data_IF_601815710356
#
_entry.id   IF_601815710356
#
_cell.length_a   1.000
_cell.length_b   1.000
_cell.length_c   1.000
_cell.angle_alpha   90.00
_cell.angle_beta   90.00
_cell.angle_gamma   90.00
#
_symmetry.space_group_name_H-M   'P 1'
#
loop_
_entity.id
_entity.type
_entity.pdbx_description
1 polymer ?
#
# COMPACT_ATOMS: atom_id res chain seq x y z
N UNK A 1 -5.21 -27.66 -16.68
CA UNK A 1 -5.19 -26.66 -16.15
C UNK A 1 -4.23 -26.31 -14.95
N UNK A 2 -3.29 -25.67 -15.04
CA UNK A 2 -2.36 -25.19 -13.87
C UNK A 2 -3.17 -23.92 -13.18
N UNK A 3 -3.77 -24.45 -12.40
CA UNK A 3 -4.11 -23.59 -10.93
C UNK A 3 -2.71 -23.15 -10.49
N UNK A 4 -2.70 -22.31 -10.77
CA UNK A 4 -2.16 -21.03 -9.75
C UNK A 4 -2.18 -20.98 -8.64
N UNK A 5 -1.56 -21.48 -7.57
CA UNK A 5 -2.03 -21.23 -5.99
C UNK A 5 -1.64 -19.85 -5.99
N UNK A 6 -2.68 -18.68 -6.36
CA UNK A 6 -3.14 -17.58 -5.67
C UNK A 6 -1.96 -17.27 -4.36
N UNK A 7 -0.77 -16.94 -4.54
CA UNK A 7 0.12 -16.66 -3.14
C UNK A 7 -0.94 -15.75 -2.39
N UNK A 8 -1.67 -16.27 -1.60
CA UNK A 8 -2.65 -15.62 -0.70
C UNK A 8 -2.34 -14.19 -0.04
N UNK A 9 -2.49 -13.23 -0.70
CA UNK A 9 -1.35 -11.77 0.02
C UNK A 9 -2.03 -11.68 0.98
N UNK A 10 -1.03 -11.29 2.21
CA UNK A 10 -1.47 -11.30 3.66
C UNK A 10 -1.70 -10.03 4.00
N UNK A 11 -2.38 -9.38 4.61
CA UNK A 11 -2.50 -7.71 5.16
C UNK A 11 -2.71 -7.69 7.09
N UNK A 12 -1.82 -7.26 7.18
CA UNK A 12 -1.66 -6.79 8.70
C UNK A 12 -2.56 -5.64 9.13
N UNK A 13 -2.47 -5.27 10.02
CA UNK A 13 -2.78 -3.82 10.27
C UNK A 13 -2.37 -2.85 9.76
N UNK A 14 -0.97 -2.57 9.42
CA UNK A 14 -0.18 -1.54 9.13
C UNK A 14 -0.74 -1.63 7.24
N UNK A 15 -0.60 -2.98 6.80
CA UNK A 15 -1.27 -2.60 5.07
C UNK A 15 -2.64 -1.99 4.86
N UNK A 16 -3.49 -2.79 6.32
CA UNK A 16 -4.70 -2.15 5.78
C UNK A 16 -5.31 -0.77 6.18
N UNK A 17 -4.60 -0.23 7.03
CA UNK A 17 -4.88 1.11 7.03
C UNK A 17 -4.03 2.13 5.84
N UNK A 18 -2.72 1.42 5.61
CA UNK A 18 -2.35 1.93 4.03
C UNK A 18 -3.02 2.48 3.50
N UNK A 19 -4.13 1.27 2.79
CA UNK A 19 -5.30 0.95 1.52
C UNK A 19 -6.09 1.93 2.50
N UNK A 20 -6.92 2.06 3.49
CA UNK A 20 -7.62 2.90 4.27
C UNK A 20 -7.46 4.09 4.11
N UNK A 21 -6.13 4.68 4.59
CA UNK A 21 -5.76 6.03 4.50
C UNK A 21 -5.40 6.56 2.64
N UNK A 22 -5.75 5.96 1.61
CA UNK A 22 -5.55 6.55 0.48
C UNK A 22 -6.97 6.78 -0.34
N UNK A 23 -7.67 5.44 0.55
CA UNK A 23 -9.47 5.67 -0.02
C UNK A 23 -9.82 6.71 0.16
N UNK A 24 -9.10 7.97 1.19
CA UNK A 24 -9.53 9.70 1.17
C UNK A 24 -9.73 10.16 0.01
N UNK A 25 -8.57 9.53 -0.83
CA UNK A 25 -8.48 10.62 -2.36
C UNK A 25 -9.90 10.00 -3.45
N UNK A 26 -10.88 9.43 -3.03
CA UNK A 26 -12.20 8.75 -3.35
C UNK A 26 -12.94 9.44 -2.78
N UNK A 27 -12.75 10.35 -1.70
CA UNK A 27 -13.78 10.95 -0.72
C UNK A 27 -14.61 10.10 0.37
N UNK A 28 -14.01 8.81 0.40
CA UNK A 28 -14.32 7.91 1.48
C UNK A 28 -13.39 7.82 2.62
N UNK A 29 -13.75 8.52 3.59
CA UNK A 29 -13.23 8.14 5.17
C UNK A 29 -13.22 7.15 5.66
N UNK A 30 -12.75 6.28 5.70
CA UNK A 30 -12.25 5.00 6.33
C UNK A 30 -11.96 5.74 8.26
N UNK A 31 -12.32 5.61 9.51
CA UNK A 31 -11.58 6.35 10.62
C UNK A 31 -10.34 4.75 11.39
N UNK A 32 -9.81 5.77 11.75
CA UNK A 32 -9.17 4.84 13.02
C UNK A 32 -9.60 3.30 13.40
N UNK A 33 -10.39 4.10 13.99
CA UNK A 33 -11.58 2.94 14.97
C UNK A 33 -12.03 1.39 13.58
N UNK A 34 -12.44 1.81 12.99
CA UNK A 34 -13.12 1.14 12.09
C UNK A 34 -11.89 0.01 11.51
N UNK A 35 -11.08 0.72 11.67
CA UNK A 35 -9.57 -0.17 10.85
C UNK A 35 -9.31 -1.38 11.88
N UNK A 36 -9.12 -0.58 13.35
CA UNK A 36 -8.67 -1.45 14.28
C UNK A 36 -9.52 -2.65 14.56
N UNK A 37 -11.13 -2.24 14.30
CA UNK A 37 -11.91 -3.27 14.84
C UNK A 37 -11.73 -4.41 13.95
N UNK A 38 -11.25 -4.04 12.57
CA UNK A 38 -11.54 -5.56 11.48
C UNK A 38 -9.73 -5.91 11.71
N UNK A 39 -9.17 -5.03 11.39
CA UNK A 39 -7.59 -5.19 12.21
C UNK A 39 -7.03 -4.89 12.84
N UNK A 40 -7.19 -5.61 13.84
CA UNK A 40 -6.59 -5.24 15.19
C UNK A 40 -5.12 -5.24 14.96
N UNK A 41 -3.90 -4.79 15.54
CA UNK A 41 -2.49 -4.46 15.60
C UNK A 41 -1.84 -6.17 15.83
N UNK A 42 -2.44 -6.40 17.30
CA UNK A 42 -2.44 -7.95 17.58
C UNK A 42 -2.86 -8.88 16.37
N UNK A 43 -3.56 -8.71 16.33
CA UNK A 43 -4.40 -9.69 15.09
C UNK A 43 -3.45 -10.22 13.90
N UNK A 44 -3.22 -11.81 14.23
CA UNK A 44 -2.78 -12.31 12.53
C UNK A 44 -3.05 -11.52 11.31
N UNK A 45 -1.79 -11.57 10.21
CA UNK A 45 -2.12 -11.04 9.17
C UNK A 45 -3.32 -12.12 8.31
N UNK A 46 -4.65 -10.96 7.91
CA UNK A 46 -5.53 -11.50 7.40
C UNK A 46 -5.44 -11.81 5.83
N UNK A 47 -6.44 -12.37 5.16
CA UNK A 47 -6.69 -12.55 3.66
C UNK A 47 -6.79 -10.96 2.84
N UNK A 48 -5.92 -11.09 1.92
CA UNK A 48 -6.44 -9.59 0.85
C UNK A 48 -8.34 -9.65 0.75
N UNK A 49 -8.66 -10.93 0.39
CA UNK A 49 -10.43 -10.98 0.24
C UNK A 49 -11.25 -10.56 1.56
N UNK A 50 -10.76 -10.75 2.60
CA UNK A 50 -11.43 -9.88 3.63
C UNK A 50 -11.21 -8.19 3.62
N UNK A 51 -10.17 -8.02 3.30
CA UNK A 51 -9.81 -6.09 3.01
C UNK A 51 -10.26 -6.00 2.17
N UNK A 52 -10.90 -6.93 1.24
CA UNK A 52 -11.60 -6.14 -0.46
C UNK A 52 -13.35 -6.15 0.39
N UNK A 53 -13.63 -7.21 1.52
CA UNK A 53 -14.81 -7.54 1.73
C UNK A 53 -15.16 -6.53 2.82
N UNK A 54 -14.23 -5.78 3.63
CA UNK A 54 -14.37 -4.61 4.38
C UNK A 54 -14.62 -3.19 3.63
N UNK A 55 -13.87 -3.16 2.17
CA UNK A 55 -13.83 -1.58 1.66
C UNK A 55 -15.27 -1.97 1.11
N UNK A 56 -15.43 -3.26 0.29
CA UNK A 56 -16.98 -3.05 -0.58
C UNK A 56 -18.25 -2.80 0.14
N UNK A 57 -18.19 -2.70 1.49
CA UNK A 57 -18.84 -2.46 2.42
C UNK A 57 -19.38 -0.78 1.95
N UNK A 58 -18.14 -0.20 2.04
CA UNK A 58 -17.74 1.28 1.49
C UNK A 58 -18.34 1.29 0.08
N UNK A 59 -18.10 0.71 -0.99
CA UNK A 59 -18.68 0.55 -2.04
C UNK A 59 -16.85 1.08 -2.84
N UNK A 60 -16.02 0.13 -2.30
CA UNK A 60 -14.33 0.36 -3.11
C UNK A 60 -14.25 -1.12 -2.60
N UNK A 61 -13.14 -0.92 -3.88
CA UNK A 61 -12.29 -1.98 -4.02
C UNK A 61 -10.50 -1.97 -4.17
N UNK A 62 -9.94 -2.44 -3.33
CA UNK A 62 -8.62 -2.40 -3.84
C UNK A 62 -8.13 -3.60 -4.71
N UNK A 63 -6.95 -3.15 -5.45
CA UNK A 63 -6.84 -3.79 -6.65
C UNK A 63 -5.21 -4.30 -6.29
N UNK A 64 -4.97 -5.48 -6.07
CA UNK A 64 -3.53 -5.86 -6.18
C UNK A 64 -3.08 -5.46 -7.67
N UNK A 65 -1.96 -5.14 -7.96
CA UNK A 65 -1.38 -4.87 -9.31
C UNK A 65 0.53 -4.78 -8.92
N UNK A 66 0.76 -5.82 -10.01
CA UNK A 66 1.95 -5.83 -9.90
C UNK A 66 2.73 -5.41 -11.12
N UNK A 67 3.48 -4.55 -10.64
CA UNK A 67 3.96 -3.57 -11.47
C UNK A 67 5.47 -3.52 -11.92
N UNK A 68 6.27 -3.43 -12.04
CA UNK A 68 8.08 -3.45 -12.78
C UNK A 68 7.91 -1.62 -12.41
N UNK A 69 9.89 -1.80 -11.44
CA UNK A 69 10.35 -0.58 -11.06
C UNK A 69 10.41 0.62 -12.09
N UNK A 70 10.41 0.36 -13.12
CA UNK A 70 10.37 1.26 -14.75
C UNK A 70 8.75 1.94 -14.64
N UNK A 71 7.75 0.67 -14.89
CA UNK A 71 6.65 1.05 -14.71
C UNK A 71 5.95 2.29 -13.25
N UNK A 72 6.26 1.71 -12.55
CA UNK A 72 6.43 2.32 -11.01
C UNK A 72 6.90 3.81 -10.98
N UNK A 73 7.57 4.32 -11.82
CA UNK A 73 9.04 5.09 -12.09
C UNK A 73 7.77 6.15 -13.06
N UNK A 74 7.20 5.80 -13.91
CA UNK A 74 6.67 6.36 -15.92
C UNK A 74 4.95 6.74 -15.08
N UNK A 75 4.74 5.33 -14.33
CA UNK A 75 3.32 5.70 -14.78
C UNK A 75 2.55 6.25 -13.23
N UNK A 76 2.00 7.78 -12.82
CA UNK A 76 1.55 8.61 -12.17
C UNK A 76 0.09 8.22 -11.95
N UNK A 77 -0.69 7.51 -12.76
CA UNK A 77 -2.20 6.67 -12.55
C UNK A 77 -1.85 6.15 -10.99
N UNK A 78 -0.66 5.11 -10.37
CA UNK A 78 -0.73 4.28 -9.56
C UNK A 78 -0.80 5.44 -8.14
N UNK A 79 -0.68 6.28 -8.19
CA UNK A 79 -0.43 6.82 -7.12
C UNK A 79 -1.62 8.04 -6.78
N UNK A 80 -1.72 7.96 -4.96
CA UNK A 80 -1.02 7.73 -4.27
C UNK A 80 -1.61 6.10 -3.83
N UNK A 81 -0.50 5.02 -3.95
CA UNK A 81 -1.04 3.94 -3.63
C UNK A 81 -0.17 3.08 -2.25
N UNK A 82 -0.78 2.14 -1.56
CA UNK A 82 -0.22 1.39 -0.84
C UNK A 82 0.96 0.61 -0.78
N UNK A 83 2.12 0.38 -0.39
CA UNK A 83 2.83 -0.33 -0.68
C UNK A 83 3.49 -1.25 0.16
N UNK A 84 3.07 -2.80 0.25
CA UNK A 84 4.06 -3.87 1.22
C UNK A 84 5.88 -4.33 0.76
N UNK A 85 6.41 -3.93 1.66
CA UNK A 85 7.59 -4.67 1.91
C UNK A 85 7.39 -6.23 1.94
N UNK A 86 9.09 -6.68 1.38
CA UNK A 86 9.29 -8.03 2.57
C UNK A 86 9.65 -7.80 3.49
N UNK A 87 10.11 -7.53 4.52
CA UNK A 87 10.25 -7.09 5.67
C UNK A 87 8.75 -6.66 6.65
N UNK A 88 7.57 -7.03 5.66
CA UNK A 88 6.14 -6.90 6.42
C UNK A 88 5.51 -5.85 6.73
N UNK A 89 6.41 -4.38 6.76
CA UNK A 89 6.23 -3.08 6.76
C UNK A 89 5.57 -2.99 5.63
N UNK A 90 4.56 -1.44 5.60
CA UNK A 90 3.85 -1.23 4.49
C UNK A 90 4.06 0.63 4.94
N UNK A 91 4.18 1.04 3.52
CA UNK A 91 3.86 2.30 3.15
C UNK A 91 3.10 2.74 2.24
N UNK A 92 2.59 4.00 2.34
CA UNK A 92 1.69 5.19 1.11
C UNK A 92 2.58 5.81 0.61
N UNK A 93 2.91 5.65 -1.18
CA UNK A 93 3.63 5.78 -1.77
C UNK A 93 2.99 7.03 -2.21
N UNK A 94 3.42 8.06 -2.91
CA UNK A 94 2.92 9.24 -2.77
C UNK A 94 3.27 10.19 -4.54
N UNK A 95 4.28 9.50 -4.93
CA UNK A 95 4.66 9.75 -6.16
C UNK A 95 6.16 9.33 -6.25
N UNK A 96 6.61 9.90 -7.80
CA UNK A 96 8.26 9.82 -7.82
C UNK A 96 8.52 10.96 -7.95
N UNK A 97 9.69 11.49 -7.52
CA UNK A 97 10.04 12.91 -7.45
C UNK A 97 11.77 12.52 -8.33
N UNK A 98 12.11 13.30 -8.94
CA UNK A 98 13.01 13.37 -10.21
C UNK A 98 14.32 14.53 -9.56
N UNK A 99 15.59 13.88 -8.94
CA UNK A 99 16.62 14.76 -8.65
C UNK A 99 17.93 14.81 -9.47
N UNK A 100 18.14 15.69 -10.05
CA UNK A 100 19.35 15.11 -11.30
C UNK A 100 18.65 13.89 -12.23
N UNK A 101 20.19 13.29 -11.81
CA UNK A 101 20.15 11.88 -12.60
C UNK A 101 19.07 10.48 -11.74
N UNK A 102 18.93 11.02 -10.44
CA UNK A 102 18.41 10.08 -9.37
C UNK A 102 17.02 10.01 -9.40
N UNK A 103 16.44 8.97 -8.71
CA UNK A 103 14.93 9.00 -8.78
C UNK A 103 14.68 8.74 -7.08
N UNK A 104 13.75 9.35 -6.32
CA UNK A 104 12.99 9.37 -4.90
C UNK A 104 11.79 8.87 -5.20
N UNK A 105 11.19 8.03 -4.36
CA UNK A 105 9.88 7.69 -4.18
C UNK A 105 9.52 8.58 -3.03
N UNK A 106 8.64 9.39 -2.88
CA UNK A 106 8.03 10.47 -2.24
C UNK A 106 7.12 9.62 -1.37
N UNK A 107 7.11 8.94 0.09
CA UNK A 107 6.03 8.23 0.73
C UNK A 107 5.34 8.92 2.01
N UNK A 108 4.40 8.25 2.97
CA UNK A 108 3.89 8.39 3.85
C UNK A 108 4.51 7.51 4.73
N UNK A 109 5.08 7.58 5.91
CA UNK A 109 4.58 6.08 6.59
C UNK A 109 3.46 6.23 7.54
N UNK A 110 2.13 5.26 7.16
CA UNK A 110 0.97 5.46 7.51
C UNK A 110 0.72 5.70 9.26
N UNK A 111 1.89 5.20 10.41
CA UNK A 111 1.82 4.94 11.84
C UNK A 111 2.95 6.33 12.23
N UNK A 112 3.37 7.86 11.60
CA UNK A 112 3.64 8.52 11.59
C UNK A 112 2.81 9.73 12.10
N UNK A 113 2.47 10.23 13.72
CA UNK A 113 1.03 11.50 14.25
C UNK A 113 1.37 12.31 12.94
N UNK A 114 2.44 12.77 12.67
CA UNK A 114 2.76 13.95 11.91
C UNK A 114 2.03 14.09 10.65
N UNK A 115 2.32 12.51 9.60
CA UNK A 115 2.13 12.67 8.30
C UNK A 115 3.27 13.00 7.72
N UNK A 116 4.47 13.35 8.24
CA UNK A 116 5.39 13.46 7.45
C UNK A 116 6.12 13.05 6.55
N UNK A 117 6.08 13.77 5.00
CA UNK A 117 6.35 13.29 3.98
C UNK A 117 8.26 12.84 4.37
N UNK A 118 8.26 11.67 3.45
CA UNK A 118 9.63 11.60 3.46
C UNK A 118 10.09 10.72 2.17
N UNK A 119 11.67 10.79 1.71
CA UNK A 119 12.34 10.48 0.67
C UNK A 119 12.86 9.17 0.54
N UNK A 120 12.83 7.66 -0.34
CA UNK A 120 13.50 7.40 -0.43
C UNK A 120 14.24 6.72 -1.37
N UNK A 121 15.56 6.58 -1.94
CA UNK A 121 15.91 5.85 -3.55
C UNK A 121 15.46 5.30 -3.69
N UNK A 122 14.82 5.27 -5.27
CA UNK A 122 14.23 3.90 -5.78
C UNK A 122 15.10 2.78 -5.46
N UNK A 123 16.37 2.73 -5.97
CA UNK A 123 17.51 1.50 -5.70
C UNK A 123 17.40 1.24 -4.73
N UNK A 124 17.03 1.99 -3.20
CA UNK A 124 16.60 1.04 -2.14
C UNK A 124 15.17 0.60 -2.05
N UNK A 125 14.24 1.27 -2.04
CA UNK A 125 13.10 1.20 -2.64
C UNK A 125 12.84 -0.31 -2.92
N UNK A 126 13.39 -0.60 -4.04
CA UNK A 126 13.33 -1.41 -4.68
C UNK A 126 14.05 -2.92 -4.84
N UNK A 127 15.18 -2.80 -3.64
CA UNK A 127 15.51 -4.14 -2.65
C UNK A 127 14.52 -4.24 -1.88
N UNK A 128 13.59 -3.85 -1.64
CA UNK A 128 12.72 -3.76 -0.14
C UNK A 128 11.43 -4.27 -0.95
N UNK A 129 11.02 -3.56 -1.79
CA UNK A 129 9.71 -4.30 -2.56
C UNK A 129 9.35 -5.20 -3.24
N UNK A 130 7.85 -5.39 -2.70
CA UNK A 130 7.35 -7.12 -3.65
C UNK A 130 6.87 -6.49 -4.89
N UNK A 131 7.37 -5.69 -5.89
CA UNK A 131 6.56 -5.48 -7.10
C UNK A 131 4.95 -5.53 -7.33
N UNK A 132 4.70 -4.98 -5.89
CA UNK A 132 3.26 -4.93 -5.60
C UNK A 132 2.43 -3.98 -5.07
N UNK A 133 1.37 -3.10 -5.75
CA UNK A 133 1.04 -1.96 -5.23
C UNK A 133 -0.63 -2.51 -5.05
N UNK A 134 -1.17 -1.43 -4.27
CA UNK A 134 -2.68 -1.67 -4.05
C UNK A 134 -3.56 0.09 -4.24
#
# INVERSE_FOLDING_TARGET
MFGKKENEVLVDHRMAYCVCLTTRRHGVYINREEVEKKFHEDDPPKPFRELNAFLAEKKLEASLINISIDDFKDKNFVFPCAVPFKNGQSIIALGVLQKGDEYFIKYLDPLDPQARQQEVGLNEFEKLWKNIVF
#
